data_IF_362127133039
#
_entry.id   IF_362127133039
#
_cell.length_a   1.000
_cell.length_b   1.000
_cell.length_c   1.000
_cell.angle_alpha   90.00
_cell.angle_beta   90.00
_cell.angle_gamma   90.00
#
_symmetry.space_group_name_H-M   'P 1'
#
loop_
_entity.id
_entity.type
_entity.pdbx_description
1 polymer ?
#
# COMPACT_ATOMS: atom_id res chain seq x y z
N UNK A 1 42.53 -21.08 -30.78
CA UNK A 1 41.29 -21.94 -29.86
C UNK A 1 41.09 -21.42 -28.85
N UNK A 2 42.62 -22.20 -27.80
CA UNK A 2 42.45 -22.23 -26.61
C UNK A 2 41.68 -20.48 -26.04
N UNK A 3 42.50 -19.52 -26.40
CA UNK A 3 42.36 -17.78 -25.68
C UNK A 3 40.41 -17.58 -26.02
N UNK A 4 39.82 -18.39 -27.04
CA UNK A 4 38.36 -17.65 -27.62
C UNK A 4 37.40 -18.80 -26.42
N UNK A 5 38.30 -20.08 -25.83
CA UNK A 5 37.59 -20.72 -24.77
C UNK A 5 37.63 -20.13 -23.44
N UNK A 6 38.84 -19.65 -23.16
CA UNK A 6 38.87 -18.70 -21.59
C UNK A 6 38.29 -17.55 -21.66
N UNK A 7 38.24 -17.16 -22.51
CA UNK A 7 36.90 -16.03 -22.93
C UNK A 7 35.76 -16.45 -22.67
N UNK A 8 35.23 -17.31 -23.17
CA UNK A 8 33.80 -17.93 -22.90
C UNK A 8 33.66 -18.28 -21.58
N UNK A 9 34.71 -18.97 -20.85
CA UNK A 9 34.48 -19.37 -19.62
C UNK A 9 34.49 -18.10 -18.64
N UNK A 10 35.21 -17.23 -18.74
CA UNK A 10 35.15 -16.18 -18.05
C UNK A 10 34.00 -15.50 -18.17
N UNK A 11 33.59 -15.27 -19.26
CA UNK A 11 32.17 -14.72 -19.34
C UNK A 11 31.00 -15.35 -18.74
N UNK A 12 30.73 -16.54 -19.08
CA UNK A 12 30.32 -17.49 -18.19
C UNK A 12 29.93 -17.44 -16.49
N UNK A 13 30.98 -17.54 -16.21
CA UNK A 13 31.73 -17.09 -14.83
C UNK A 13 31.08 -15.88 -14.15
N UNK A 14 31.28 -14.55 -15.31
CA UNK A 14 30.46 -13.65 -14.68
C UNK A 14 29.00 -13.12 -14.90
N UNK A 15 28.55 -14.32 -15.62
CA UNK A 15 27.51 -13.88 -16.00
C UNK A 15 26.41 -14.55 -14.86
N UNK A 16 27.42 -15.89 -14.17
CA UNK A 16 26.57 -16.82 -13.28
C UNK A 16 26.98 -15.67 -11.71
N UNK A 17 27.52 -14.91 -11.55
CA UNK A 17 28.24 -14.95 -10.65
C UNK A 17 27.23 -13.21 -10.44
N UNK A 18 26.90 -12.85 -11.56
CA UNK A 18 26.24 -11.59 -11.34
C UNK A 18 24.32 -11.98 -11.36
N UNK A 19 24.14 -13.30 -11.80
CA UNK A 19 22.89 -13.71 -11.70
C UNK A 19 22.54 -13.90 -10.42
N UNK A 20 23.37 -14.70 -9.74
CA UNK A 20 23.25 -14.85 -7.93
C UNK A 20 23.38 -13.82 -7.58
N UNK A 21 23.92 -12.69 -7.50
CA UNK A 21 23.97 -11.57 -6.79
C UNK A 21 21.82 -11.25 -7.01
N UNK A 22 21.82 -11.02 -8.06
CA UNK A 22 20.23 -10.29 -8.63
C UNK A 22 19.26 -11.07 -7.80
N UNK A 23 19.61 -12.31 -7.84
CA UNK A 23 18.50 -13.89 -7.12
C UNK A 23 18.70 -13.41 -5.77
N UNK A 24 19.53 -13.44 -4.87
CA UNK A 24 19.89 -13.44 -3.80
C UNK A 24 19.15 -12.20 -3.19
N UNK A 25 19.50 -10.60 -3.84
CA UNK A 25 18.72 -9.62 -3.51
C UNK A 25 17.19 -10.03 -3.37
N UNK A 26 17.03 -10.74 -4.79
CA UNK A 26 15.24 -10.97 -4.66
C UNK A 26 14.65 -11.70 -3.78
N UNK A 27 15.51 -12.52 -3.50
CA UNK A 27 15.21 -13.36 -2.58
C UNK A 27 14.95 -12.49 -0.81
N UNK A 28 16.12 -11.96 -0.65
CA UNK A 28 16.34 -11.24 0.53
C UNK A 28 14.43 -10.26 0.91
N UNK A 29 14.57 -9.73 -0.44
CA UNK A 29 13.26 -8.93 -0.27
C UNK A 29 12.13 -9.76 -0.58
N UNK A 30 11.90 -10.89 -1.07
CA UNK A 30 10.72 -11.60 -0.86
C UNK A 30 9.87 -12.02 0.50
N UNK A 31 11.23 -12.58 1.36
CA UNK A 31 11.30 -13.26 2.62
C UNK A 31 11.15 -12.14 2.98
N UNK A 32 11.92 -10.48 3.11
CA UNK A 32 11.41 -9.62 4.01
C UNK A 32 9.73 -9.25 3.88
N UNK A 33 9.60 -8.90 2.97
CA UNK A 33 7.72 -8.75 2.65
C UNK A 33 6.97 -10.14 3.09
N UNK A 34 7.08 -10.99 2.88
CA UNK A 34 6.59 -12.27 3.52
C UNK A 34 6.73 -12.10 5.17
N UNK A 35 7.75 -12.04 6.04
CA UNK A 35 8.05 -11.70 7.25
C UNK A 35 7.08 -10.19 7.87
N UNK A 36 7.21 -9.23 7.32
CA UNK A 36 6.56 -8.13 7.18
C UNK A 36 5.12 -8.49 7.51
N UNK A 37 4.22 -8.89 6.34
CA UNK A 37 3.05 -9.44 6.30
C UNK A 37 2.74 -10.31 7.30
N UNK A 38 3.55 -11.23 7.55
CA UNK A 38 3.03 -12.36 8.68
C UNK A 38 2.86 -11.98 10.00
N UNK A 39 4.17 -10.75 10.55
CA UNK A 39 4.32 -9.74 11.63
C UNK A 39 2.83 -9.02 11.79
N UNK A 40 2.51 -7.94 10.52
CA UNK A 40 1.38 -7.41 10.50
C UNK A 40 0.30 -8.07 11.01
N UNK A 41 0.48 -9.50 10.53
CA UNK A 41 -1.03 -10.07 10.27
C UNK A 41 -1.04 -10.29 12.20
N UNK A 42 -0.12 -11.06 13.24
CA UNK A 42 0.00 -10.99 14.01
C UNK A 42 -0.50 -10.18 15.18
N UNK A 43 0.40 -8.78 14.42
CA UNK A 43 0.11 -8.10 15.75
C UNK A 43 -0.69 -7.08 15.70
N UNK A 44 -1.38 -6.78 14.49
CA UNK A 44 -3.00 -6.54 14.60
C UNK A 44 -4.58 -7.35 14.70
N UNK A 45 -4.27 -8.62 14.78
CA UNK A 45 -5.15 -9.31 14.73
C UNK A 45 -5.68 -9.10 16.00
N UNK A 46 -5.58 -8.52 17.31
CA UNK A 46 -6.78 -7.78 18.51
C UNK A 46 -7.23 -6.83 18.19
N UNK A 47 -6.98 -5.75 17.35
CA UNK A 47 -7.04 -4.63 16.83
C UNK A 47 -8.40 -4.83 15.49
N UNK A 48 -8.07 -6.04 15.08
CA UNK A 48 -8.95 -6.61 14.07
C UNK A 48 -10.59 -7.18 13.85
N UNK A 49 -10.41 -7.70 15.34
CA UNK A 49 -10.92 -8.45 15.98
C UNK A 49 -11.86 -7.87 16.50
N UNK A 50 -11.70 -6.86 17.33
CA UNK A 50 -12.40 -5.76 17.64
C UNK A 50 -13.13 -4.24 16.84
N UNK A 51 -12.43 -4.18 16.15
CA UNK A 51 -12.76 -2.95 15.20
C UNK A 51 -13.75 -3.66 13.89
N UNK A 52 -13.27 -4.41 13.36
CA UNK A 52 -13.24 -5.13 11.83
C UNK A 52 -14.85 -5.98 11.83
N UNK A 53 -14.20 -7.16 12.75
CA UNK A 53 -15.03 -8.58 12.60
C UNK A 53 -16.56 -8.56 12.95
N UNK A 54 -16.27 -7.75 13.92
CA UNK A 54 -18.23 -7.77 14.71
C UNK A 54 -18.51 -6.64 13.72
N UNK A 55 -18.54 -5.57 13.15
CA UNK A 55 -19.29 -5.17 12.68
C UNK A 55 -20.19 -5.20 11.26
N UNK A 56 -21.31 -4.25 10.73
CA UNK A 56 -21.77 -4.85 9.89
C UNK A 56 -21.15 -4.64 8.18
N UNK A 57 -21.90 -5.35 7.12
CA UNK A 57 -20.44 -5.66 6.31
C UNK A 57 -21.05 -3.96 5.49
N UNK A 58 -19.63 -3.84 5.00
CA UNK A 58 -19.59 -2.34 4.40
C UNK A 58 -18.76 -2.37 3.10
N UNK A 59 -19.13 -1.56 2.26
CA UNK A 59 -17.69 -1.49 0.83
C UNK A 59 -15.70 -1.23 1.37
N UNK A 60 -16.06 -0.74 2.66
CA UNK A 60 -14.80 -0.06 3.18
C UNK A 60 -14.32 -1.95 4.01
N UNK A 61 -14.99 -2.43 4.59
CA UNK A 61 -14.91 -3.73 5.44
C UNK A 61 -14.72 -4.87 4.22
N UNK A 62 -14.94 -5.02 2.69
CA UNK A 62 -14.63 -5.56 1.90
C UNK A 62 -13.55 -5.14 1.79
N UNK A 63 -12.94 -4.41 0.89
CA UNK A 63 -11.58 -3.66 0.63
C UNK A 63 -10.85 -4.33 1.58
N UNK A 64 -11.18 -3.75 2.82
CA UNK A 64 -10.15 -4.18 3.93
C UNK A 64 -10.04 -5.32 4.18
N UNK A 65 -10.63 -6.63 3.69
CA UNK A 65 -10.67 -7.89 3.38
C UNK A 65 -9.73 -8.17 2.41
N UNK A 66 -10.27 -7.70 1.74
CA UNK A 66 -9.32 -8.16 0.44
C UNK A 66 -7.72 -7.63 0.32
N UNK A 67 -7.74 -6.65 0.86
CA UNK A 67 -6.00 -5.40 1.08
C UNK A 67 -5.67 -6.99 1.64
N UNK A 68 -5.77 -7.52 2.93
CA UNK A 68 -5.29 -8.58 3.72
C UNK A 68 -4.90 -10.07 3.45
N UNK A 69 -5.92 -10.17 2.59
CA UNK A 69 -6.03 -12.02 1.70
C UNK A 69 -5.27 -11.74 0.70
N UNK A 70 -5.38 -10.61 -0.33
CA UNK A 70 -5.21 -11.02 -1.79
C UNK A 70 -3.12 -10.57 -1.44
N UNK A 71 -2.62 -10.26 -0.65
CA UNK A 71 -1.38 -10.17 -0.73
C UNK A 71 -0.64 -11.46 0.14
N UNK A 72 -1.08 -12.30 0.86
CA UNK A 72 -1.20 -13.34 1.56
C UNK A 72 -0.90 -14.66 0.24
N UNK A 73 -2.51 -14.63 -0.43
CA UNK A 73 -2.11 -15.57 -1.41
C UNK A 73 -1.09 -15.31 -2.49
N UNK A 74 -1.10 -13.37 -3.17
CA UNK A 74 -0.25 -13.72 -3.86
C UNK A 74 1.34 -14.30 -3.73
N UNK A 75 1.52 -13.84 -2.33
CA UNK A 75 2.99 -13.98 -2.15
C UNK A 75 3.38 -15.85 -1.79
N UNK A 76 2.08 -16.23 -1.49
CA UNK A 76 1.57 -17.99 -1.27
C UNK A 76 2.27 -18.27 -2.53
N UNK A 77 1.60 -18.22 -3.46
CA UNK A 77 1.62 -18.23 -4.98
C UNK A 77 2.59 -18.28 -5.72
N UNK A 78 3.29 -17.08 -5.51
CA UNK A 78 4.62 -16.79 -5.60
C UNK A 78 5.97 -17.80 -4.87
N UNK A 79 5.94 -18.16 -4.21
CA UNK A 79 6.53 -19.14 -3.01
C UNK A 79 6.57 -19.85 -3.67
N UNK A 80 6.15 -21.28 -4.48
CA UNK A 80 6.60 -22.01 -5.51
C UNK A 80 7.67 -21.59 -6.85
N UNK A 81 7.53 -20.47 -7.21
CA UNK A 81 8.09 -19.91 -8.00
C UNK A 81 10.08 -19.92 -6.99
N UNK A 82 10.20 -19.83 -5.86
CA UNK A 82 11.68 -20.12 -5.50
C UNK A 82 11.89 -21.26 -4.82
N UNK A 83 10.66 -22.53 -4.73
CA UNK A 83 10.90 -23.73 -4.38
C UNK A 83 10.93 -25.23 -5.14
N UNK A 84 9.90 -24.57 -6.17
CA UNK A 84 9.44 -25.49 -7.80
C UNK A 84 9.74 -25.32 -8.85
N UNK A 85 9.58 -25.91 -9.77
CA UNK A 85 9.83 -25.94 -11.23
C UNK A 85 8.33 -25.73 -11.97
N UNK A 86 7.44 -24.96 -11.57
CA UNK A 86 6.35 -23.93 -12.20
C UNK A 86 7.11 -23.30 -13.88
N UNK A 87 6.11 -23.29 -14.71
CA UNK A 87 6.80 -22.74 -16.04
C UNK A 87 7.16 -21.11 -15.46
N UNK A 88 8.51 -20.91 -15.91
CA UNK A 88 8.79 -19.71 -15.15
C UNK A 88 8.12 -18.32 -15.73
N UNK A 89 7.59 -18.59 -16.86
CA UNK A 89 6.68 -17.44 -17.26
C UNK A 89 5.23 -17.20 -16.67
N UNK A 90 4.82 -18.19 -16.37
CA UNK A 90 3.36 -18.46 -15.36
C UNK A 90 3.36 -17.71 -13.84
N UNK A 91 4.44 -17.79 -13.42
CA UNK A 91 4.78 -17.07 -12.38
C UNK A 91 5.05 -15.62 -12.05
N UNK A 92 6.01 -15.34 -13.40
CA UNK A 92 6.07 -13.61 -13.35
C UNK A 92 5.33 -13.27 -13.65
N UNK A 93 4.52 -13.65 -14.71
CA UNK A 93 2.63 -12.95 -14.74
C UNK A 93 1.63 -12.86 -14.19
N UNK A 94 1.51 -13.98 -12.69
CA UNK A 94 1.62 -13.90 -11.76
C UNK A 94 1.37 -13.06 -11.14
N UNK A 95 3.15 -12.71 -10.87
CA UNK A 95 3.86 -11.16 -10.09
C UNK A 95 3.37 -10.20 -10.35
N UNK A 96 3.38 -9.97 -11.23
CA UNK A 96 3.11 -8.23 -12.12
C UNK A 96 1.59 -8.08 -12.31
N UNK A 97 0.87 -9.05 -12.55
CA UNK A 97 -0.75 -8.58 -12.58
C UNK A 97 -1.37 -8.81 -11.08
N UNK A 98 -0.85 -10.04 -10.42
CA UNK A 98 -0.99 -9.73 -9.00
C UNK A 98 -0.26 -8.57 -8.33
N UNK A 99 0.53 -8.17 -8.53
CA UNK A 99 0.98 -6.53 -7.81
C UNK A 99 -0.24 -5.30 -8.19
N UNK A 100 -0.12 -5.18 -9.94
CA UNK A 100 -0.83 -4.46 -10.19
C UNK A 100 -2.28 -4.55 -9.61
N UNK A 101 -3.12 -5.63 -9.28
CA UNK A 101 -4.17 -5.80 -8.97
C UNK A 101 -3.83 -5.59 -7.19
N UNK A 102 -3.21 -5.49 -6.90
CA UNK A 102 -2.81 -5.03 -5.12
C UNK A 102 -2.91 -3.37 -5.14
N UNK A 103 -2.15 -2.99 -5.97
CA UNK A 103 -2.11 -1.28 -6.06
C UNK A 103 -3.35 -0.98 -6.32
N UNK A 104 -4.18 -1.81 -7.35
CA UNK A 104 -5.89 -0.81 -7.72
C UNK A 104 -6.44 -1.17 -6.10
N UNK A 105 -6.52 -1.98 -5.55
CA UNK A 105 -6.82 -2.40 -4.35
C UNK A 105 -6.69 -1.37 -3.04
N UNK A 106 -5.80 -0.66 -3.50
CA UNK A 106 -5.14 0.55 -2.22
C UNK A 106 -6.40 2.12 -2.84
N UNK A 107 -6.48 2.19 -4.10
CA UNK A 107 -6.92 3.41 -4.64
C UNK A 107 -8.20 3.66 -4.24
N UNK A 108 -9.07 2.66 -4.07
CA UNK A 108 -10.66 2.87 -3.52
C UNK A 108 -10.96 3.35 -2.01
N UNK A 109 -9.72 3.18 -1.14
CA UNK A 109 -9.63 3.23 0.29
C UNK A 109 -9.03 4.85 0.32
N UNK A 110 -8.27 5.33 -0.56
CA UNK A 110 -7.52 6.96 -0.62
C UNK A 110 -8.68 7.51 -1.28
N UNK A 111 -9.33 7.53 -2.58
CA UNK A 111 -10.80 8.17 -3.27
C UNK A 111 -11.92 7.96 -2.27
N UNK A 112 -11.99 7.23 -0.96
CA UNK A 112 -12.88 7.09 -0.31
C UNK A 112 -12.83 8.24 0.90
N UNK A 113 -11.60 8.58 1.39
CA UNK A 113 -11.01 9.65 2.08
C UNK A 113 -11.25 11.12 0.91
N UNK A 114 -10.43 11.11 -0.09
CA UNK A 114 -10.91 12.42 -0.98
C UNK A 114 -12.29 12.86 -0.75
N UNK A 115 -13.09 12.07 -1.41
CA UNK A 115 -14.34 12.10 -1.14
C UNK A 115 -14.87 12.55 0.14
N UNK A 116 -15.00 12.09 0.68
CA UNK A 116 -15.34 12.74 2.30
C UNK A 116 -14.88 14.11 2.34
N UNK A 117 -13.54 14.07 2.18
CA UNK A 117 -13.11 15.64 2.40
C UNK A 117 -13.24 16.60 1.17
N UNK A 118 -13.81 16.55 0.45
CA UNK A 118 -14.39 17.27 -0.78
C UNK A 118 -15.78 17.50 -0.37
N UNK A 119 -16.75 17.11 0.47
CA UNK A 119 -17.46 16.95 1.25
C UNK A 119 -18.68 16.06 0.44
N UNK A 120 -18.59 14.85 0.42
CA UNK A 120 -18.88 14.01 -0.69
C UNK A 120 -19.90 14.31 -2.02
N UNK A 121 -19.09 15.43 -2.82
CA UNK A 121 -19.69 15.92 -3.72
C UNK A 121 -19.22 14.46 -5.25
N UNK A 122 -20.68 14.16 -5.86
CA UNK A 122 -20.57 13.24 -7.25
C UNK A 122 -19.32 14.18 -7.78
N UNK A 123 -19.74 14.64 -8.45
CA UNK A 123 -18.52 14.93 -9.74
C UNK A 123 -17.35 14.79 -9.10
N UNK A 124 -16.60 14.97 -7.79
CA UNK A 124 -15.23 14.62 -6.92
C UNK A 124 -15.05 13.14 -7.38
N UNK A 125 -15.64 12.26 -7.37
CA UNK A 125 -15.76 10.59 -7.28
C UNK A 125 -16.09 10.35 -8.69
N UNK A 126 -16.63 10.91 -9.20
CA UNK A 126 -16.72 10.04 -10.83
C UNK A 126 -15.55 10.73 -11.78
N UNK A 127 -14.69 12.22 -11.67
CA UNK A 127 -13.42 12.10 -11.79
C UNK A 127 -12.26 11.18 -11.23
N UNK A 128 -12.47 10.84 -9.87
CA UNK A 128 -11.39 10.15 -9.06
C UNK A 128 -11.67 8.71 -9.68
N UNK A 129 -12.83 8.02 -9.96
CA UNK A 129 -13.10 6.42 -10.46
C UNK A 129 -12.64 6.64 -12.25
N UNK A 130 -13.02 7.84 -13.11
CA UNK A 130 -12.66 7.69 -14.11
C UNK A 130 -11.54 8.19 -14.62
N UNK A 131 -10.56 8.24 -13.65
CA UNK A 131 -9.00 8.42 -13.61
C UNK A 131 -8.57 6.88 -12.82
N UNK A 132 -8.93 6.48 -12.20
CA UNK A 132 -8.53 5.08 -11.67
C UNK A 132 -8.59 3.82 -12.91
N UNK A 133 -10.12 3.73 -13.96
CA UNK A 133 -10.10 3.56 -14.59
C UNK A 133 -9.03 3.51 -16.24
N UNK A 134 -9.01 5.01 -16.14
CA UNK A 134 -8.12 4.84 -17.11
C UNK A 134 -6.89 4.31 -16.90
N UNK A 135 -6.19 4.29 -15.36
CA UNK A 135 -5.00 4.03 -14.95
C UNK A 135 -5.19 2.27 -14.54
N UNK A 136 -5.89 1.66 -14.51
CA UNK A 136 -6.21 0.67 -14.43
C UNK A 136 -5.89 0.11 -15.99
N UNK A 137 -6.82 0.42 -17.08
CA UNK A 137 -6.46 0.24 -18.34
C UNK A 137 -5.23 -0.16 -19.08
N UNK A 138 -4.99 1.53 -18.34
CA UNK A 138 -3.16 1.77 -19.31
C UNK A 138 -2.21 0.38 -18.56
N UNK A 139 -2.45 0.33 -17.50
CA UNK A 139 -1.09 -0.70 -16.77
C UNK A 139 -2.01 -1.65 -17.37
N UNK A 140 -2.65 -2.73 -17.60
CA UNK A 140 -3.21 -3.81 -17.95
C UNK A 140 -2.82 -3.90 -19.28
N UNK A 141 -2.81 -3.30 -20.24
CA UNK A 141 -2.59 -3.13 -21.42
C UNK A 141 -0.69 -3.02 -21.58
N UNK A 142 -0.38 -2.17 -20.67
CA UNK A 142 1.25 -2.42 -20.61
C UNK A 142 1.70 -3.33 -20.30
N UNK A 143 1.32 -4.35 -19.11
CA UNK A 143 1.48 -5.05 -18.46
C UNK A 143 1.55 -6.56 -19.58
N UNK A 144 0.48 -6.33 -20.16
CA UNK A 144 0.40 -7.45 -21.73
C UNK A 144 2.04 -7.39 -22.45
N UNK A 145 1.58 -6.19 -22.81
CA UNK A 145 2.62 -5.68 -24.38
C UNK A 145 4.12 -6.21 -23.32
N UNK A 146 4.24 -5.85 -22.20
CA UNK A 146 5.92 -6.33 -21.54
C UNK A 146 5.64 -7.72 -21.36
N UNK A 147 4.11 -8.52 -21.31
CA UNK A 147 4.58 -9.94 -20.89
C UNK A 147 4.93 -10.95 -22.16
N UNK A 148 4.66 -10.19 -23.13
CA UNK A 148 4.93 -10.84 -24.76
C UNK A 148 6.20 -10.69 -25.13
N UNK A 149 6.93 -9.08 -24.64
CA UNK A 149 7.84 -8.51 -24.72
C UNK A 149 9.50 -9.19 -23.51
N UNK A 150 8.84 -10.04 -22.88
CA UNK A 150 9.91 -10.32 -22.09
C UNK A 150 10.45 -11.82 -22.20
N UNK A 151 12.26 -12.03 -22.52
CA UNK A 151 12.39 -13.00 -22.61
C UNK A 151 12.46 -14.23 -21.51
N UNK A 152 12.00 -15.35 -21.21
CA UNK A 152 12.35 -16.07 -19.96
C UNK A 152 13.76 -17.14 -20.37
N UNK A 153 14.71 -16.87 -19.70
CA UNK A 153 16.16 -17.68 -20.17
C UNK A 153 15.51 -18.98 -19.24
N UNK A 154 15.86 -20.03 -19.98
CA UNK A 154 15.67 -21.39 -19.19
C UNK A 154 17.56 -21.42 -18.64
N UNK A 155 16.89 -21.82 -16.99
CA UNK A 155 18.01 -22.00 -16.36
C UNK A 155 19.42 -22.84 -16.72
N UNK A 156 20.56 -22.54 -17.09
CA UNK A 156 21.59 -23.42 -17.53
C UNK A 156 22.06 -24.39 -16.18
N UNK A 157 21.96 -24.30 -15.35
CA UNK A 157 22.53 -24.97 -14.15
C UNK A 157 21.14 -24.62 -12.75
N UNK A 158 20.58 -25.57 -12.87
CA UNK A 158 19.10 -25.52 -12.27
C UNK A 158 19.83 -26.22 -10.50
N UNK A 159 20.58 -26.93 -10.57
CA UNK A 159 21.19 -27.40 -9.21
C UNK A 159 22.04 -26.43 -8.49
N UNK A 160 22.66 -25.44 -9.21
CA UNK A 160 23.81 -24.18 -8.33
C UNK A 160 22.55 -23.02 -8.64
N UNK A 161 21.55 -22.64 -8.94
CA UNK A 161 20.81 -21.31 -9.38
C UNK A 161 19.72 -21.17 -9.35
N UNK A 162 18.87 -21.82 -8.29
CA UNK A 162 17.16 -22.10 -8.27
C UNK A 162 16.59 -20.94 -8.31
N UNK A 163 15.74 -21.15 -8.90
CA UNK A 163 14.61 -19.81 -9.42
C UNK A 163 14.73 -19.18 -11.13
N UNK A 164 13.65 -17.95 -10.86
CA UNK A 164 13.64 -17.66 -12.18
C UNK A 164 14.36 -16.63 -12.76
N UNK A 165 15.57 -16.65 -13.93
CA UNK A 165 15.93 -16.02 -14.80
C UNK A 165 15.43 -15.24 -15.82
N UNK A 166 14.89 -14.17 -16.07
CA UNK A 166 14.06 -13.14 -16.78
C UNK A 166 14.86 -11.71 -17.14
N UNK A 167 15.25 -11.61 -18.31
CA UNK A 167 15.58 -10.43 -19.16
C UNK A 167 14.61 -9.69 -18.99
N UNK A 168 13.76 -8.66 -18.42
CA UNK A 168 13.09 -7.23 -18.71
C UNK A 168 13.40 -6.75 -18.85
N UNK A 169 12.65 -6.03 -19.90
CA UNK A 169 12.50 -4.83 -20.64
C UNK A 169 13.30 -3.58 -20.20
N UNK A 170 13.96 -2.80 -20.86
CA UNK A 170 13.98 -1.23 -20.34
C UNK A 170 12.76 -0.54 -19.84
N UNK A 171 11.54 -0.84 -20.43
CA UNK A 171 10.35 -0.53 -20.37
C UNK A 171 9.65 -0.38 -19.23
N UNK A 172 10.26 -1.36 -18.37
CA UNK A 172 9.44 -2.00 -16.71
C UNK A 172 9.42 -1.50 -16.10
N UNK A 173 9.39 -0.03 -15.99
CA UNK A 173 9.30 1.25 -14.99
C UNK A 173 7.81 1.69 -15.25
N UNK A 174 7.12 1.32 -16.69
CA UNK A 174 6.24 2.66 -16.49
C UNK A 174 4.88 1.46 -16.13
N UNK A 175 4.66 0.94 -15.61
CA UNK A 175 3.22 0.30 -14.98
C UNK A 175 3.91 1.39 -13.70
N UNK A 176 4.82 0.89 -12.53
CA UNK A 176 4.73 1.71 -11.62
C UNK A 176 4.95 3.24 -11.97
N UNK A 177 5.02 3.90 -12.82
CA UNK A 177 5.31 5.28 -13.25
C UNK A 177 3.82 5.68 -13.69
N UNK A 178 2.52 4.56 -14.08
CA UNK A 178 1.42 5.00 -14.58
C UNK A 178 0.55 5.13 -12.99
N UNK A 179 0.82 4.34 -12.30
CA UNK A 179 0.11 3.97 -10.95
C UNK A 179 0.51 5.15 -10.02
N UNK A 180 1.40 5.09 -10.04
CA UNK A 180 2.97 5.92 -9.05
C UNK A 180 1.51 7.95 -9.51
N UNK A 181 1.38 8.14 -10.81
CA UNK A 181 1.30 9.68 -11.26
C UNK A 181 0.19 9.71 -10.43
N UNK A 182 -0.92 8.59 -10.69
CA UNK A 182 -2.28 8.20 -10.09
C UNK A 182 -2.08 9.16 -9.14
N UNK A 183 -1.59 7.81 -8.02
CA UNK A 183 -1.68 8.28 -6.41
C UNK A 183 -1.12 9.04 -6.13
N UNK A 184 -0.04 9.64 -6.63
CA UNK A 184 0.15 11.45 -6.55
C UNK A 184 -0.61 12.16 -7.15
N UNK A 185 -1.16 12.06 -7.63
CA UNK A 185 -2.52 13.28 -8.03
C UNK A 185 -3.47 13.59 -7.13
N UNK A 186 -3.89 12.12 -6.47
CA UNK A 186 -4.80 12.06 -5.42
C UNK A 186 -4.37 12.44 -4.00
N UNK A 187 -2.99 12.08 -3.57
CA UNK A 187 -2.35 12.55 -2.47
C UNK A 187 -2.26 14.05 -2.35
N UNK A 188 -2.17 14.54 -3.81
CA UNK A 188 -2.02 16.24 -3.82
C UNK A 188 -2.63 16.80 -3.56
N UNK A 189 -4.06 15.99 -3.93
CA UNK A 189 -5.13 16.77 -3.92
C UNK A 189 -5.62 17.06 -2.14
N UNK A 190 -5.48 15.77 -1.87
CA UNK A 190 -5.61 15.48 0.03
C UNK A 190 -4.87 16.70 0.52
N UNK A 191 -3.59 16.78 0.23
CA UNK A 191 -2.61 17.34 1.10
C UNK A 191 -3.51 18.67 0.99
N UNK A 192 -3.27 19.82 -0.38
CA UNK A 192 -4.06 20.40 -0.59
C UNK A 192 -5.14 20.88 0.14
N UNK A 193 -5.79 19.88 0.44
CA UNK A 193 -7.63 19.83 0.63
C UNK A 193 -7.24 20.28 2.33
N UNK A 194 -6.57 19.33 2.81
CA UNK A 194 -6.48 19.15 3.86
C UNK A 194 -5.74 20.71 4.84
N UNK A 195 -4.80 21.06 4.17
CA UNK A 195 -3.70 22.64 4.18
C UNK A 195 -5.20 23.57 4.29
N UNK A 196 -5.99 23.77 3.52
CA UNK A 196 -6.91 24.59 3.11
C UNK A 196 -7.74 24.38 4.35
N UNK A 197 -8.62 23.25 4.71
CA UNK A 197 -9.11 23.20 5.67
C UNK A 197 -8.65 23.56 7.15
N UNK A 198 -7.55 23.18 7.17
CA UNK A 198 -6.51 23.96 8.49
C UNK A 198 -6.18 25.52 8.84
N UNK A 199 -6.13 26.03 7.51
CA UNK A 199 -5.99 27.59 7.28
C UNK A 199 -7.41 28.02 7.55
N UNK A 200 -8.87 27.06 7.53
CA UNK A 200 -9.68 28.17 7.06
C UNK A 200 -10.32 27.86 8.59
N UNK A 201 -10.21 26.74 9.16
CA UNK A 201 -11.03 26.38 10.72
C UNK A 201 -9.98 26.43 11.56
N UNK A 202 -8.84 27.09 11.23
CA UNK A 202 -8.12 26.86 12.44
C UNK A 202 -7.77 25.02 13.04
N UNK A 203 -5.94 24.96 13.66
CA UNK A 203 -6.09 23.90 13.92
C UNK A 203 -6.70 23.72 15.33
N UNK A 204 -7.55 23.01 15.13
CA UNK A 204 -8.27 22.55 15.93
C UNK A 204 -8.07 21.07 16.27
N UNK A 205 -7.15 20.44 17.13
CA UNK A 205 -6.07 19.83 17.54
C UNK A 205 -6.79 18.17 17.04
N UNK A 206 -7.79 18.06 17.07
CA UNK A 206 -8.61 16.81 16.54
C UNK A 206 -8.71 16.60 15.13
N UNK A 207 -9.13 16.85 14.18
CA UNK A 207 -8.66 17.36 12.97
C UNK A 207 -7.69 17.27 12.33
N UNK A 208 -6.64 17.94 13.03
CA UNK A 208 -5.23 18.18 12.45
C UNK A 208 -4.47 16.64 13.08
N UNK A 209 -4.59 16.07 13.72
CA UNK A 209 -3.82 14.84 14.10
C UNK A 209 -4.65 14.24 13.30
N UNK A 210 -6.03 13.67 13.03
CA UNK A 210 -6.41 13.02 11.86
C UNK A 210 -5.79 12.52 11.13
N UNK A 211 -5.79 14.21 10.25
CA UNK A 211 -4.62 14.19 9.10
C UNK A 211 -3.80 14.12 8.79
N UNK A 212 -3.01 14.71 10.05
CA UNK A 212 -1.27 14.42 9.87
C UNK A 212 -1.20 13.13 9.89
N UNK A 213 -1.98 11.83 10.93
CA UNK A 213 -1.28 10.52 11.07
C UNK A 213 -1.79 9.92 9.55
N UNK A 214 -3.21 9.83 8.84
CA UNK A 214 -3.67 9.39 7.48
C UNK A 214 -2.63 9.93 6.76
N UNK A 215 -2.02 11.37 6.24
CA UNK A 215 -1.30 11.83 5.45
C UNK A 215 -0.08 10.72 5.59
N UNK A 216 1.16 10.10 6.79
CA UNK A 216 1.97 9.82 6.96
C UNK A 216 1.73 8.84 6.31
N UNK A 217 1.23 7.87 6.64
CA UNK A 217 0.82 6.63 6.03
C UNK A 217 0.58 6.63 4.42
N UNK A 218 0.09 7.31 3.96
CA UNK A 218 0.56 7.97 2.15
C UNK A 218 1.81 8.42 1.78
N UNK A 219 2.55 9.32 2.06
CA UNK A 219 3.56 9.54 2.10
C UNK A 219 4.29 8.23 2.26
N UNK A 220 4.45 7.56 2.95
CA UNK A 220 4.74 6.38 3.17
C UNK A 220 4.91 5.33 1.96
N UNK A 221 3.45 5.48 1.87
CA UNK A 221 3.15 3.97 0.16
C UNK A 221 3.84 5.06 -0.59
N UNK A 222 3.56 6.02 -1.53
CA UNK A 222 4.17 6.83 -1.82
C UNK A 222 5.58 6.96 -2.49
N UNK A 223 6.88 6.95 -1.49
CA UNK A 223 7.79 6.79 -0.73
C UNK A 223 7.92 5.33 -1.57
N UNK A 224 7.51 3.92 -1.09
CA UNK A 224 7.70 2.90 -1.14
C UNK A 224 7.72 2.54 -3.19
N UNK A 225 6.43 3.40 -3.46
CA UNK A 225 5.89 2.94 -4.85
C UNK A 225 7.60 3.77 -5.46
N UNK A 226 8.40 5.09 -5.42
CA UNK A 226 9.04 5.38 -5.57
C UNK A 226 10.45 4.77 -6.25
N UNK A 227 10.67 4.39 -4.68
CA UNK A 227 11.59 3.25 -4.32
C UNK A 227 11.82 2.32 -5.34
N UNK A 228 10.89 1.62 -5.21
CA UNK A 228 10.28 0.27 -6.26
C UNK A 228 10.34 0.68 -7.93
N UNK A 229 9.83 2.07 -8.14
CA UNK A 229 10.02 2.29 -9.75
C UNK A 229 11.19 2.85 -9.66
N UNK A 230 12.22 3.22 -9.16
CA UNK A 230 13.62 3.47 -9.25
C UNK A 230 14.47 2.27 -9.08
N UNK A 231 14.02 1.52 -8.64
CA UNK A 231 14.88 -0.06 -8.36
C UNK A 231 14.44 -0.57 -9.84
N UNK A 232 13.25 -0.32 -10.17
CA UNK A 232 13.48 -1.00 -11.46
C UNK A 232 14.12 -0.77 -12.96
N UNK A 233 14.69 -0.01 -12.41
CA UNK A 233 15.96 0.97 -13.37
C UNK A 233 17.48 0.47 -13.56
N UNK A 234 17.44 0.31 -12.20
CA UNK A 234 18.54 -0.75 -11.63
C UNK A 234 18.69 -2.07 -11.95
N UNK A 235 19.69 -2.48 -12.73
CA UNK A 235 19.63 -3.90 -13.06
C UNK A 235 19.45 -5.06 -12.00
N UNK A 236 20.39 -4.65 -10.96
CA UNK A 236 20.41 -5.78 -9.60
C UNK A 236 19.59 -5.38 -8.82
N UNK A 237 18.65 -4.41 -8.84
CA UNK A 237 17.41 -4.23 -7.85
C UNK A 237 16.17 -4.65 -8.71
N UNK A 238 16.17 -4.65 -10.43
CA UNK A 238 15.17 -4.83 -11.06
C UNK A 238 14.03 -6.12 -10.91
N UNK A 239 14.56 -7.36 -10.84
CA UNK A 239 13.80 -8.17 -10.20
C UNK A 239 13.84 -8.17 -8.86
N UNK A 240 14.03 -7.93 -8.16
CA UNK A 240 13.79 -7.77 -6.80
C UNK A 240 12.24 -7.20 -6.93
N UNK A 241 12.46 -5.74 -7.64
CA UNK A 241 11.37 -4.61 -7.41
C UNK A 241 10.20 -5.45 -8.25
N UNK A 242 10.39 -5.89 -9.30
CA UNK A 242 9.48 -6.58 -10.13
C UNK A 242 8.51 -8.23 -9.68
N UNK A 243 9.68 -8.93 -8.43
CA UNK A 243 9.45 -10.41 -8.54
C UNK A 243 9.18 -10.58 -6.88
N UNK A 244 9.93 -9.84 -6.20
CA UNK A 244 9.30 -10.36 -4.79
C UNK A 244 8.90 -9.99 -4.14
N UNK A 245 7.64 -8.98 -4.58
CA UNK A 245 6.05 -8.77 -4.29
C UNK A 245 6.02 -8.12 -2.98
N UNK A 246 7.62 -6.98 -2.76
CA UNK A 246 7.59 -6.64 -1.32
C UNK A 246 6.96 -5.11 -1.43
N UNK A 247 6.77 -4.41 -2.49
CA UNK A 247 5.82 -3.51 -2.57
C UNK A 247 4.37 -3.34 -2.15
N UNK A 248 3.89 -5.02 -2.80
CA UNK A 248 2.48 -4.91 -2.01
C UNK A 248 2.43 -5.43 -0.79
N UNK A 249 3.69 -6.18 0.08
CA UNK A 249 3.72 -6.01 1.50
C UNK A 249 3.96 -4.85 2.48
N UNK A 250 4.42 -4.01 1.60
CA UNK A 250 4.34 -2.48 2.92
C UNK A 250 3.12 -1.64 2.04
N UNK A 251 2.50 -1.91 0.54
CA UNK A 251 1.29 -1.01 0.59
C UNK A 251 -0.17 -1.63 1.34
N UNK A 252 -0.10 -2.81 1.50
CA UNK A 252 -0.64 -3.94 1.90
C UNK A 252 -1.21 -3.73 3.67
N UNK A 253 0.24 -3.47 4.01
CA UNK A 253 0.67 -3.19 5.99
C UNK A 253 -0.09 -1.82 6.49
N UNK A 254 0.67 -0.75 5.67
CA UNK A 254 0.35 0.40 5.30
C UNK A 254 -1.28 0.72 5.23
N UNK A 255 -1.45 0.60 4.35
CA UNK A 255 -3.21 0.60 4.18
C UNK A 255 -4.12 0.19 5.36
N UNK A 256 -3.76 -1.01 5.52
CA UNK A 256 -3.81 -1.71 6.70
C UNK A 256 -4.12 -0.71 8.27
N UNK A 257 -3.31 -0.39 8.30
CA UNK A 257 -2.58 0.52 9.48
C UNK A 257 -3.39 1.31 9.58
N UNK A 258 -2.98 2.05 8.31
CA UNK A 258 -3.93 3.36 7.74
C UNK A 258 -5.81 3.35 8.69
N UNK A 259 -6.02 2.13 7.97
CA UNK A 259 -7.82 1.52 8.30
C UNK A 259 -7.78 1.70 9.86
N UNK A 260 -6.84 0.95 10.31
CA UNK A 260 -7.04 0.46 12.19
C UNK A 260 -7.17 1.73 12.46
N UNK A 261 -6.26 2.88 12.24
CA UNK A 261 -6.05 3.87 13.01
C UNK A 261 -7.41 4.83 12.90
N UNK A 262 -7.90 5.22 11.68
CA UNK A 262 -9.09 5.38 11.60
C UNK A 262 -9.90 4.87 12.38
N UNK A 263 -9.83 3.98 12.88
CA UNK A 263 -11.27 2.99 13.40
C UNK A 263 -10.71 3.28 15.12
N UNK A 264 -9.64 2.69 15.51
CA UNK A 264 -9.19 3.30 17.05
C UNK A 264 -9.95 4.86 17.54
N UNK A 265 -9.53 6.14 16.36
CA UNK A 265 -9.92 7.54 16.77
C UNK A 265 -10.86 7.39 17.06
N UNK A 266 -12.10 6.44 15.95
CA UNK A 266 -13.65 7.04 16.09
C UNK A 266 -13.96 6.57 16.92
N UNK A 267 -13.87 4.82 17.67
CA UNK A 267 -13.86 4.76 18.85
C UNK A 267 -13.47 5.81 20.16
N UNK A 268 -12.23 6.43 20.29
CA UNK A 268 -11.78 6.80 21.24
C UNK A 268 -12.70 8.32 21.49
N UNK A 269 -13.21 8.66 20.34
CA UNK A 269 -13.71 9.85 20.09
C UNK A 269 -15.20 9.61 20.75
N UNK A 270 -16.08 8.45 20.53
CA UNK A 270 -17.22 8.11 20.63
C UNK A 270 -16.72 7.94 23.01
N UNK A 271 -15.86 7.11 23.14
CA UNK A 271 -15.87 7.44 24.73
C UNK A 271 -16.03 8.92 25.25
N UNK A 272 -15.21 9.84 25.09
CA UNK A 272 -15.08 10.45 25.16
C UNK A 272 -16.42 11.79 24.80
N UNK A 273 -16.75 11.47 24.43
CA UNK A 273 -18.19 11.88 24.31
C UNK A 273 -19.25 11.72 25.15
N UNK A 274 -19.02 10.39 25.44
CA UNK A 274 -20.14 9.19 26.50
C UNK A 274 -19.44 9.60 27.90
N UNK A 275 -18.58 10.22 28.26
CA UNK A 275 -17.70 10.82 29.45
C UNK A 275 -18.61 12.11 29.60
N UNK A 276 -18.24 13.18 28.73
CA UNK A 276 -18.71 14.68 28.85
C UNK A 276 -20.03 14.83 29.05
N UNK A 277 -20.93 13.56 29.02
CA UNK A 277 -22.55 14.19 29.94
C UNK A 277 -22.52 13.85 31.82
N UNK A 278 -21.79 13.60 32.22
CA UNK A 278 -21.39 12.96 33.47
C UNK A 278 -20.43 14.07 34.32
N UNK A 279 -20.13 14.82 33.56
CA UNK A 279 -19.15 16.27 34.12
C UNK A 279 -20.46 17.51 34.24
N UNK A 280 -21.45 17.24 33.63
CA UNK A 280 -22.17 18.80 33.11
C UNK A 280 -23.00 19.01 34.66
N UNK A 281 -23.43 18.00 35.48
CA UNK A 281 -25.00 17.96 36.19
C UNK A 281 -24.43 18.03 37.68
N UNK A 282 -23.48 18.24 38.14
CA UNK A 282 -22.59 18.99 39.60
C UNK A 282 -22.08 20.34 39.54
N UNK A 283 -22.53 21.58 39.04
CA UNK A 283 -22.33 22.32 39.23
C UNK A 283 -23.66 23.71 39.29
N UNK A 284 -24.56 22.85 39.43
CA UNK A 284 -25.96 23.82 39.83
C UNK A 284 -26.85 23.33 41.08
N UNK A 285 -26.43 23.70 42.39
CA UNK A 285 -26.30 23.26 43.77
C UNK A 285 -25.76 24.00 44.79
N UNK A 286 -25.92 24.92 44.79
CA UNK A 286 -24.91 26.35 46.13
C UNK A 286 -25.25 27.14 45.81
N UNK A 287 -26.08 28.49 45.23
CA UNK A 287 -27.05 28.85 47.14
C UNK A 287 -28.17 29.24 46.47
N UNK A 288 -29.54 29.20 47.42
CA UNK A 288 -30.59 29.74 47.34
C UNK A 288 -30.56 30.07 48.87
N UNK A 289 -30.87 31.51 48.90
CA UNK A 289 -31.45 32.12 50.43
C UNK A 289 -30.43 32.95 50.87
N UNK A 290 -30.38 34.19 51.02
CA UNK A 290 -31.26 34.99 52.08
C UNK A 290 -31.34 36.27 51.92
N UNK A 291 -32.78 36.73 52.40
CA UNK A 291 -33.13 38.14 52.66
C UNK A 291 -32.75 38.98 51.32
N UNK A 292 -34.06 39.96 50.91
CA UNK A 292 -35.18 40.30 51.44
C UNK A 292 -35.29 42.03 51.87
N UNK A 293 -36.44 42.25 51.05
CA UNK A 293 -36.72 43.89 50.74
C UNK A 293 -36.01 45.24 50.92
N UNK A 294 -35.94 46.21 50.18
CA UNK A 294 -36.76 47.55 50.09
C UNK A 294 -36.07 48.22 48.93
N UNK A 295 -37.56 48.74 48.18
CA UNK A 295 -37.76 50.26 47.76
C UNK A 295 -36.81 51.18 46.54
N UNK A 296 -37.96 51.67 45.81
CA UNK A 296 -38.12 52.77 44.91
C UNK A 296 -36.72 53.48 44.70
N UNK A 297 -36.85 53.51 42.95
CA UNK A 297 -37.04 54.25 42.49
C UNK A 297 -36.76 54.41 40.93
#
# INVERSE_FOLDING_TARGET
MAGRVNLESELLVELIVAGRARLMVARCFAIAGRTLLFYDILTNLEQEVAYVWGKPWSLMRIAYHLNRIWPAIQLGVTTPGVLLPPSCKVIVIASSYGTAFALMLLSPVIISRVWVLYGRRRDVLEWLLLGLAVSVIAVAVILKVQADSHTYIQNPVPDLLSGCLVRFGSSSWIPYGVSLSYESLIFGMTVWKSWTLRVKFGSGTFTSQLLRDGTLYYAGILLVMILCSLGTQIEVLKGAALASGFVVAMTSTMCNQMILSLHAFSNETKLVRLELPLTRVDSHGKDENTYGARNDL
#
